data_IF_532891954710
#
_entry.id   IF_532891954710
#
_cell.length_a   1.000
_cell.length_b   1.000
_cell.length_c   1.000
_cell.angle_alpha   90.00
_cell.angle_beta   90.00
_cell.angle_gamma   90.00
#
_symmetry.space_group_name_H-M   'P 1'
#
loop_
_entity.id
_entity.type
_entity.pdbx_description
1 polymer ?
#
# COMPACT_ATOMS: atom_id res chain seq x y z
N UNK A 1 4.71 31.57 -0.57
CA UNK A 1 4.96 30.98 -1.96
C UNK A 1 6.05 29.81 -2.19
N UNK A 2 6.96 30.51 -1.34
CA UNK A 2 8.26 29.54 -1.83
C UNK A 2 7.97 28.02 -1.21
N UNK A 3 7.83 28.01 -0.21
CA UNK A 3 7.68 27.07 1.19
C UNK A 3 6.40 26.01 0.78
N UNK A 4 5.55 26.77 -0.05
CA UNK A 4 3.89 25.91 -0.22
C UNK A 4 4.68 25.29 -1.42
N UNK A 5 5.43 25.63 -2.13
CA UNK A 5 6.18 24.85 -3.65
C UNK A 5 7.00 23.85 -3.21
N UNK A 6 7.67 24.38 -2.53
CA UNK A 6 8.87 23.63 -1.55
C UNK A 6 8.24 21.76 -1.24
N UNK A 7 7.38 22.42 -0.40
CA UNK A 7 7.02 21.32 -0.08
C UNK A 7 5.66 20.63 -0.48
N UNK A 8 5.14 20.76 -1.47
CA UNK A 8 4.53 19.92 -2.85
C UNK A 8 5.58 19.44 -3.53
N UNK A 9 6.41 19.88 -3.78
CA UNK A 9 7.79 18.99 -4.63
C UNK A 9 8.64 18.12 -3.66
N UNK A 10 8.77 17.96 -2.22
CA UNK A 10 9.20 17.40 -1.81
C UNK A 10 7.88 16.04 -1.59
N UNK A 11 6.74 16.31 -0.91
CA UNK A 11 5.83 15.11 -0.91
C UNK A 11 5.83 14.60 -2.15
N UNK A 12 5.75 15.42 -3.28
CA UNK A 12 5.79 14.29 -4.68
C UNK A 12 6.99 13.64 -5.11
N UNK A 13 8.44 13.70 -4.29
CA UNK A 13 8.93 12.83 -4.28
C UNK A 13 9.15 11.81 -3.65
N UNK A 14 8.88 12.10 -2.40
CA UNK A 14 8.21 11.01 -1.49
C UNK A 14 7.23 9.72 -2.00
N UNK A 15 5.74 10.39 -2.32
CA UNK A 15 4.95 9.78 -3.20
C UNK A 15 5.83 8.97 -4.62
N UNK A 16 6.72 9.65 -5.02
CA UNK A 16 7.48 8.59 -5.91
C UNK A 16 8.34 7.45 -5.81
N UNK A 17 9.25 7.89 -4.51
CA UNK A 17 9.37 6.65 -3.64
C UNK A 17 8.98 5.91 -3.06
N UNK A 18 7.97 6.19 -2.66
CA UNK A 18 6.91 4.49 -2.16
C UNK A 18 6.43 4.22 -3.45
N UNK A 19 5.98 4.75 -4.68
CA UNK A 19 5.42 4.20 -5.71
C UNK A 19 6.46 3.40 -6.53
N UNK A 20 7.33 3.66 -6.60
CA UNK A 20 8.67 3.00 -7.33
C UNK A 20 9.09 1.60 -6.78
N UNK A 21 8.74 1.80 -5.24
CA UNK A 21 9.56 0.55 -4.49
C UNK A 21 8.21 -0.17 -4.34
N UNK A 22 6.68 0.14 -4.39
CA UNK A 22 5.61 -0.69 -4.75
C UNK A 22 5.65 -1.34 -5.70
N UNK A 23 6.12 -0.98 -7.52
CA UNK A 23 6.26 -1.05 -8.06
C UNK A 23 7.57 -2.13 -8.48
N UNK A 24 8.72 -2.27 -8.29
CA UNK A 24 9.50 -3.08 -7.27
C UNK A 24 8.38 -4.82 -7.12
N UNK A 25 8.04 -4.49 -5.51
CA UNK A 25 7.37 -5.02 -4.85
C UNK A 25 5.96 -6.17 -6.32
N UNK A 26 5.46 -5.59 -6.74
CA UNK A 26 4.80 -6.27 -8.31
C UNK A 26 5.55 -6.48 -8.60
N UNK A 27 6.60 -6.41 -9.52
CA UNK A 27 7.48 -7.44 -10.46
C UNK A 27 8.21 -8.28 -10.11
N UNK A 28 8.63 -8.44 -8.69
CA UNK A 28 8.62 -9.66 -7.93
C UNK A 28 7.92 -10.35 -7.68
N UNK A 29 6.74 -10.23 -7.90
CA UNK A 29 5.60 -11.56 -7.27
C UNK A 29 4.85 -11.44 -6.09
N UNK A 30 5.51 -9.93 -5.61
CA UNK A 30 5.47 -9.84 -3.96
C UNK A 30 4.56 -9.25 -3.24
N UNK A 31 3.15 -8.68 -3.92
CA UNK A 31 2.02 -7.92 -4.07
C UNK A 31 0.51 -8.80 -4.51
N UNK A 32 -0.14 -8.48 -3.14
CA UNK A 32 -1.25 -8.60 -3.41
C UNK A 32 -2.34 -7.17 -3.35
N UNK A 33 -3.19 -7.55 -4.13
CA UNK A 33 -4.16 -6.38 -5.22
C UNK A 33 -5.32 -6.83 -4.34
N UNK A 34 -5.81 -5.52 -4.02
CA UNK A 34 -7.14 -5.75 -3.23
C UNK A 34 -7.65 -6.27 -2.14
N UNK A 35 -8.52 -5.43 -1.86
CA UNK A 35 -9.03 -5.93 -0.20
C UNK A 35 -9.42 -7.11 -0.04
N UNK A 36 -10.00 -8.17 -1.01
CA UNK A 36 -10.95 -9.69 -0.92
C UNK A 36 -9.68 -10.30 -0.42
N UNK A 37 -8.90 -10.07 -1.58
CA UNK A 37 -7.42 -11.02 -1.60
C UNK A 37 -6.77 -10.89 -0.81
N UNK A 38 -6.62 -9.62 -0.22
CA UNK A 38 -5.48 -9.55 1.27
C UNK A 38 -5.94 -10.27 2.51
N UNK A 39 -7.52 -10.13 2.63
CA UNK A 39 -8.12 -10.65 3.62
C UNK A 39 -7.91 -11.82 3.54
N UNK A 40 -8.44 -12.32 2.08
CA UNK A 40 -8.02 -14.10 1.80
C UNK A 40 -6.69 -14.28 2.19
N UNK A 41 -5.67 -13.70 2.17
CA UNK A 41 -4.33 -14.25 2.52
C UNK A 41 -3.73 -14.21 3.85
N UNK A 42 -4.51 -13.29 4.40
CA UNK A 42 -4.54 -13.07 5.82
C UNK A 42 -5.02 -14.40 6.63
N UNK A 43 -6.05 -15.01 6.33
CA UNK A 43 -6.66 -16.11 6.97
C UNK A 43 -5.39 -17.12 6.85
N UNK A 44 -4.53 -17.54 5.85
CA UNK A 44 -4.01 -18.87 5.04
C UNK A 44 -3.00 -18.66 5.88
N UNK A 45 -2.27 -17.64 6.61
CA UNK A 45 -1.12 -17.61 6.68
C UNK A 45 0.17 -18.10 5.87
N UNK A 46 1.18 -18.05 6.82
CA UNK A 46 2.44 -18.87 5.76
C UNK A 46 2.92 -17.46 4.96
N UNK A 47 3.81 -18.35 4.20
CA UNK A 47 5.01 -17.53 3.46
C UNK A 47 4.52 -16.32 2.72
N UNK A 48 3.50 -16.34 2.40
CA UNK A 48 2.59 -15.86 1.17
C UNK A 48 1.73 -14.90 2.16
N UNK A 49 1.33 -14.62 3.44
CA UNK A 49 0.57 -13.76 4.47
C UNK A 49 1.06 -12.07 4.04
N UNK A 50 0.48 -11.57 4.37
CA UNK A 50 0.72 -10.05 4.44
C UNK A 50 1.81 -9.43 5.25
N UNK A 51 3.28 -9.29 5.06
CA UNK A 51 3.74 -7.93 5.85
C UNK A 51 3.66 -6.98 6.82
N UNK A 52 2.62 -6.19 5.66
CA UNK A 52 1.95 -5.07 5.92
C UNK A 52 1.08 -4.44 4.20
N UNK A 53 -0.21 -3.58 5.05
CA UNK A 53 -0.89 -3.34 3.91
C UNK A 53 -0.75 -1.92 3.79
N UNK A 54 -0.84 -1.26 2.55
CA UNK A 54 -0.90 -0.04 2.33
C UNK A 54 -1.99 0.46 1.81
N UNK A 55 -2.92 1.16 2.38
CA UNK A 55 -3.99 1.86 1.76
C UNK A 55 -4.04 3.33 1.37
N UNK A 56 -5.20 2.84 -0.12
CA UNK A 56 -4.86 4.61 -0.70
C UNK A 56 -6.25 5.45 0.31
N UNK A 57 -5.29 7.07 -0.40
CA UNK A 57 -6.13 7.96 0.53
C UNK A 57 -7.64 8.14 0.57
N UNK A 58 -7.84 7.76 -0.39
CA UNK A 58 -9.57 7.54 -0.67
C UNK A 58 -10.32 6.71 -0.66
N UNK A 59 -9.34 5.45 0.33
CA UNK A 59 -10.64 4.47 0.03
C UNK A 59 -12.13 4.90 1.11
N UNK A 60 -12.76 4.28 0.81
CA UNK A 60 -14.64 4.54 1.66
C UNK A 60 -14.34 4.02 2.94
N UNK A 61 -15.20 4.73 4.04
CA UNK A 61 -15.25 4.72 5.42
C UNK A 61 -15.39 3.31 5.79
N UNK A 62 -16.13 2.25 4.93
CA UNK A 62 -16.77 1.34 5.52
C UNK A 62 -15.31 0.03 5.04
N UNK A 63 -14.61 0.56 3.98
CA UNK A 63 -13.65 -0.27 3.32
C UNK A 63 -12.53 0.10 4.26
N UNK A 64 -11.85 0.75 4.60
CA UNK A 64 -11.28 1.37 6.11
C UNK A 64 -11.19 0.90 6.95
N UNK A 65 -12.40 0.95 7.74
CA UNK A 65 -12.84 0.27 9.13
C UNK A 65 -12.54 -1.48 8.75
N UNK A 66 -13.12 -1.83 7.82
CA UNK A 66 -12.50 -3.59 7.50
C UNK A 66 -11.25 -3.91 7.75
N UNK A 67 -9.94 -2.72 6.43
CA UNK A 67 -9.11 -3.29 6.29
C UNK A 67 -8.26 -2.84 8.04
N UNK A 68 -8.63 -1.98 8.61
CA UNK A 68 -8.21 -1.57 9.96
C UNK A 68 -8.18 -2.91 10.97
N UNK A 69 -9.66 -3.24 11.01
CA UNK A 69 -10.26 -4.28 12.04
C UNK A 69 -9.27 -5.45 11.92
N UNK A 70 -9.63 -5.98 10.29
CA UNK A 70 -8.50 -6.98 9.76
C UNK A 70 -7.37 -7.05 10.28
N UNK A 71 -6.39 -6.11 10.35
CA UNK A 71 -4.97 -5.37 10.42
C UNK A 71 -4.89 -5.52 11.87
N UNK A 72 -5.81 -5.36 12.81
CA UNK A 72 -5.05 -5.49 14.05
C UNK A 72 -5.54 -7.06 14.78
N UNK A 73 -6.50 -7.31 14.01
CA UNK A 73 -7.05 -8.88 14.33
C UNK A 73 -5.28 -9.49 14.32
N UNK A 74 -5.10 -9.60 13.06
CA UNK A 74 -3.65 -10.49 12.82
C UNK A 74 -2.29 -9.97 12.57
N UNK A 75 -2.36 -8.64 13.71
CA UNK A 75 -1.49 -8.25 13.59
C UNK A 75 -0.61 -7.92 12.66
N UNK A 76 -1.03 -7.02 11.59
CA UNK A 76 -0.19 -6.70 10.48
C UNK A 76 -0.27 -5.14 9.96
N UNK A 77 0.88 -4.27 9.64
CA UNK A 77 1.24 -3.22 10.43
C UNK A 77 0.39 -2.80 8.65
N UNK A 78 -0.37 -1.62 9.16
CA UNK A 78 -1.18 -0.44 8.43
C UNK A 78 -0.58 0.45 7.93
N UNK A 79 -0.34 1.24 6.64
CA UNK A 79 -0.25 2.76 6.33
C UNK A 79 -1.29 2.76 5.27
N UNK A 80 -1.47 4.32 5.72
CA UNK A 80 -2.33 5.17 4.88
C UNK A 80 -1.92 5.88 3.94
N UNK A 81 -1.72 5.53 2.14
CA UNK A 81 -1.12 6.55 1.75
C UNK A 81 -1.52 7.97 1.48
N UNK A 82 -0.88 8.91 1.12
CA UNK A 82 -0.95 10.34 0.87
C UNK A 82 -1.84 10.28 -1.01
N UNK A 83 -1.75 9.23 -1.59
CA UNK A 83 -2.51 9.38 -3.01
C UNK A 83 -3.59 8.28 -3.00
N UNK A 84 -4.51 8.54 -4.26
CA UNK A 84 -5.52 7.83 -4.22
C UNK A 84 -5.13 6.59 -4.97
N UNK A 85 -6.41 5.67 -5.05
CA UNK A 85 -6.29 4.84 -5.48
C UNK A 85 -6.36 4.53 -7.24
N UNK A 86 -6.55 5.63 -7.93
CA UNK A 86 -6.37 5.44 -9.14
C UNK A 86 -4.78 5.63 -9.60
N UNK A 87 -3.93 6.48 -8.73
CA UNK A 87 -2.79 6.67 -9.13
C UNK A 87 -1.65 5.48 -8.10
N UNK A 88 -2.21 4.36 -7.64
CA UNK A 88 -1.77 3.37 -6.79
C UNK A 88 -1.74 2.48 -8.16
N UNK A 89 -2.78 2.37 -8.39
CA UNK A 89 -3.41 0.88 -9.62
C UNK A 89 -2.25 1.17 -10.60
N UNK A 90 -2.02 2.66 -11.27
CA UNK A 90 -1.63 2.86 -12.27
C UNK A 90 -0.02 2.79 -12.24
N UNK A 91 0.36 3.00 -11.17
CA UNK A 91 2.09 2.82 -10.88
C UNK A 91 2.18 1.48 -10.81
N UNK A 92 1.60 0.26 -10.52
CA UNK A 92 1.44 -0.88 -10.36
C UNK A 92 0.90 -1.89 -12.08
N UNK A 93 0.70 -1.09 -12.33
CA UNK A 93 0.04 -1.62 -14.28
C UNK A 93 -1.11 -1.85 -14.22
N UNK A 94 -2.72 -1.45 -13.34
CA UNK A 94 -3.82 -1.87 -12.73
C UNK A 94 -4.35 -1.05 -13.72
N UNK A 95 -5.76 -1.30 -14.45
CA UNK A 95 -6.33 -0.82 -15.17
C UNK A 95 -7.69 0.00 -14.14
N UNK A 96 -8.08 -0.73 -12.90
CA UNK A 96 -8.88 -0.43 -12.07
C UNK A 96 -8.53 -0.07 -10.97
N UNK A 97 -9.05 1.23 -10.42
CA UNK A 97 -8.74 1.80 -9.24
C UNK A 97 -8.56 0.84 -7.66
N UNK A 98 -7.32 0.54 -7.05
CA UNK A 98 -7.23 -0.09 -5.87
C UNK A 98 -7.06 0.83 -4.41
N UNK A 99 -7.73 -0.33 -3.74
CA UNK A 99 -8.21 0.49 -2.47
C UNK A 99 -6.99 0.11 -1.41
N UNK A 100 -6.25 -0.71 -1.55
CA UNK A 100 -5.39 -1.40 -0.53
C UNK A 100 -4.56 -2.30 -1.67
N UNK A 101 -2.96 -2.64 -1.20
CA UNK A 101 -2.16 -3.85 -1.67
C UNK A 101 -1.47 -4.02 -0.43
N UNK A 102 -1.02 -5.08 -0.77
CA UNK A 102 0.21 -5.90 0.79
C UNK A 102 1.13 -6.59 -0.05
N UNK A 103 2.22 -6.16 0.91
CA UNK A 103 3.42 -6.75 0.49
C UNK A 103 3.71 -8.09 1.30
N UNK A 104 4.10 -9.18 0.88
CA UNK A 104 4.34 -10.15 1.20
C UNK A 104 6.14 -10.56 1.83
N UNK A 105 6.65 -10.00 0.99
CA UNK A 105 8.49 -9.83 1.64
C UNK A 105 8.30 -9.25 2.63
N UNK A 106 9.61 -9.35 3.88
CA UNK A 106 9.40 -8.63 5.04
C UNK A 106 10.48 -7.21 4.60
N UNK A 107 11.85 -8.01 3.66
CA UNK A 107 12.83 -7.32 3.13
C UNK A 107 11.76 -6.36 2.29
N UNK A 108 11.51 -6.67 1.50
CA UNK A 108 11.03 -5.68 0.13
C UNK A 108 9.77 -4.91 1.09
N UNK A 109 9.24 -5.17 2.48
CA UNK A 109 8.11 -4.47 3.27
C UNK A 109 8.86 -3.34 3.64
N UNK A 110 9.83 -3.98 3.86
CA UNK A 110 10.79 -2.65 5.18
C UNK A 110 11.51 -1.70 3.88
N UNK A 111 11.50 -1.60 2.83
CA UNK A 111 12.10 -0.86 1.53
C UNK A 111 10.90 0.04 1.03
N UNK A 112 9.80 -0.46 1.48
CA UNK A 112 8.72 0.68 0.99
C UNK A 112 8.54 1.64 2.48
N UNK A 113 8.35 0.85 3.76
CA UNK A 113 8.62 2.11 4.76
C UNK A 113 9.57 2.77 5.47
N UNK A 114 10.53 2.49 4.91
CA UNK A 114 11.63 3.68 5.26
C UNK A 114 11.06 4.91 3.82
N UNK A 115 10.60 4.72 3.06
CA UNK A 115 9.78 5.70 2.52
C UNK A 115 8.81 6.50 2.83
N UNK A 116 8.28 5.70 4.07
CA UNK A 116 6.88 6.63 4.87
C UNK A 116 6.77 7.89 5.35
#
# INVERSE_FOLDING_TARGET
>A
MSDEIEMSEALKKEETKILSSLGLCARAGKIIFGVPMICEAMKKRGAKAPCAVFEASDTSENTHKKITDKCKFYNIRLYRLSFDGVTLAHALGKSASLAAVAVTDEKMCAMVEKNL
#
